data_IF_414849828085
#
_entry.id   IF_414849828085
#
_cell.length_a   1.000
_cell.length_b   1.000
_cell.length_c   1.000
_cell.angle_alpha   90.00
_cell.angle_beta   90.00
_cell.angle_gamma   90.00
#
_symmetry.space_group_name_H-M   'P 1'
#
loop_
_entity.id
_entity.type
_entity.pdbx_description
1 polymer ?
#
# COMPACT_ATOMS: atom_id res chain seq x y z
N UNK A 1 40.98 14.35 16.26
CA UNK A 1 40.10 13.10 15.13
C UNK A 1 38.68 12.83 15.08
N UNK A 2 37.95 13.94 14.45
CA UNK A 2 36.65 14.12 14.56
C UNK A 2 36.07 12.56 14.88
N UNK A 3 35.49 11.65 15.29
CA UNK A 3 34.93 10.71 15.01
C UNK A 3 33.77 10.79 13.62
N UNK A 4 33.92 10.14 12.42
CA UNK A 4 32.56 10.57 11.45
C UNK A 4 31.51 9.61 12.05
N UNK A 5 30.29 10.18 12.40
CA UNK A 5 29.03 9.15 12.89
C UNK A 5 28.72 8.40 11.65
N UNK A 6 28.98 6.76 12.43
CA UNK A 6 28.84 5.40 11.80
C UNK A 6 27.31 5.15 11.32
N UNK A 7 26.80 5.56 10.47
CA UNK A 7 25.25 5.29 9.98
C UNK A 7 25.07 4.32 10.69
N UNK A 8 24.14 4.60 11.48
CA UNK A 8 23.24 3.57 12.70
C UNK A 8 22.75 2.71 11.41
N UNK A 9 22.80 1.67 11.54
CA UNK A 9 21.95 0.66 10.69
C UNK A 9 20.25 0.49 11.30
N UNK A 10 19.99 1.83 11.22
CA UNK A 10 18.50 1.70 11.25
C UNK A 10 17.56 1.08 10.35
N UNK A 11 17.26 -0.30 10.08
CA UNK A 11 16.59 -0.61 9.16
C UNK A 11 15.42 0.34 8.71
N UNK A 12 15.83 1.32 7.56
CA UNK A 12 15.32 2.38 6.98
C UNK A 12 13.62 1.91 6.41
N UNK A 13 13.04 0.55 6.54
CA UNK A 13 12.21 0.55 6.52
C UNK A 13 11.06 1.13 5.96
N UNK A 14 10.97 1.80 4.76
CA UNK A 14 9.95 2.39 4.66
C UNK A 14 8.30 1.92 4.84
N UNK A 15 7.43 2.67 4.80
CA UNK A 15 5.59 2.18 4.84
C UNK A 15 4.97 3.25 3.88
N UNK A 16 3.97 2.52 3.53
CA UNK A 16 3.07 3.30 2.75
C UNK A 16 1.32 2.58 3.44
N UNK A 17 0.44 4.25 3.68
CA UNK A 17 -0.84 3.66 3.69
C UNK A 17 -1.68 3.76 2.37
N UNK A 18 -2.17 2.69 2.01
CA UNK A 18 -3.27 2.74 0.87
C UNK A 18 -4.60 2.67 1.51
N UNK A 19 -5.52 3.73 0.86
CA UNK A 19 -6.49 4.03 1.61
C UNK A 19 -7.81 3.69 0.08
N UNK A 20 -8.45 2.99 0.60
CA UNK A 20 -9.34 2.32 -0.71
C UNK A 20 -11.00 3.38 -0.52
N UNK A 21 -11.51 4.11 -1.44
CA UNK A 21 -12.64 4.60 -1.61
C UNK A 21 -13.77 3.68 -2.49
N UNK A 22 -15.20 3.22 -1.49
CA UNK A 22 -16.16 2.18 -2.50
C UNK A 22 -16.61 3.47 -3.31
N UNK A 23 -16.03 2.96 -4.73
CA UNK A 23 -17.46 3.35 -5.81
C UNK A 23 -17.95 2.48 -6.45
N UNK A 24 -18.64 2.52 -7.85
CA UNK A 24 -19.73 2.06 -8.03
C UNK A 24 -18.78 0.53 -8.46
N UNK A 25 -19.83 -0.68 -7.95
CA UNK A 25 -19.79 -1.98 -7.51
C UNK A 25 -20.14 -2.95 -8.88
N UNK A 26 -21.17 -2.44 -9.83
CA UNK A 26 -21.74 -2.90 -10.93
C UNK A 26 -22.68 -3.38 -10.61
N UNK A 27 -23.67 -3.15 -9.12
CA UNK A 27 -24.75 -3.81 -8.76
C UNK A 27 -24.53 -5.16 -7.74
N UNK A 28 -23.44 -5.26 -7.15
CA UNK A 28 -23.03 -6.80 -7.12
C UNK A 28 -22.30 -6.39 -5.66
N UNK A 29 -22.65 -6.56 -3.99
CA UNK A 29 -22.02 -5.81 -2.82
C UNK A 29 -20.65 -6.49 -3.09
N UNK A 30 -19.64 -5.41 -2.23
CA UNK A 30 -17.98 -6.35 -2.55
C UNK A 30 -18.06 -7.00 -1.53
N UNK A 31 -17.01 -8.27 -1.74
CA UNK A 31 -16.61 -8.79 -0.55
C UNK A 31 -15.28 -8.68 0.06
N UNK A 32 -14.60 -7.76 -0.77
CA UNK A 32 -13.39 -7.76 -0.14
C UNK A 32 -12.55 -6.67 -0.95
N UNK A 33 -11.31 -6.39 -0.73
CA UNK A 33 -10.24 -5.79 -1.84
C UNK A 33 -8.94 -6.82 -1.69
N UNK A 34 -8.22 -6.81 -3.00
CA UNK A 34 -6.85 -7.41 -3.18
C UNK A 34 -6.14 -6.48 -3.50
N UNK A 35 -4.46 -6.36 -3.12
CA UNK A 35 -3.69 -5.18 -2.97
C UNK A 35 -2.32 -5.99 -3.33
N UNK A 36 -1.68 -5.77 -4.62
CA UNK A 36 -0.32 -6.12 -5.26
C UNK A 36 0.31 -5.25 -5.28
N UNK A 37 1.59 -5.35 -4.79
CA UNK A 37 3.00 -4.46 -4.42
C UNK A 37 4.50 -4.83 -4.79
N UNK A 38 4.26 -3.89 -6.17
CA UNK A 38 5.55 -4.79 -6.99
C UNK A 38 6.72 -3.76 -6.83
N UNK A 39 7.99 -3.27 -6.66
CA UNK A 39 9.17 -3.06 -7.18
C UNK A 39 9.27 -2.99 -8.80
N UNK A 40 9.48 -1.61 -9.20
CA UNK A 40 9.52 -1.65 -10.74
C UNK A 40 11.60 -2.22 -11.00
N UNK A 41 12.14 -2.01 -10.17
CA UNK A 41 13.60 -2.12 -10.09
C UNK A 41 14.33 -3.41 -9.91
N UNK A 42 13.25 -4.35 -9.30
CA UNK A 42 13.30 -5.80 -9.28
C UNK A 42 12.06 -6.81 -9.82
N UNK A 43 11.80 -7.15 -10.64
CA UNK A 43 10.52 -8.32 -10.76
C UNK A 43 10.01 -9.72 -9.01
N UNK A 44 11.49 -9.55 -9.13
CA UNK A 44 12.03 -10.50 -7.92
C UNK A 44 11.90 -10.04 -6.78
N UNK A 45 11.67 -9.32 -6.25
CA UNK A 45 12.03 -8.40 -4.71
C UNK A 45 10.56 -8.24 -4.04
N UNK A 46 9.55 -8.12 -4.44
CA UNK A 46 8.46 -7.87 -3.57
C UNK A 46 7.04 -8.36 -4.79
N UNK A 47 6.72 -9.35 -4.26
CA UNK A 47 5.33 -10.02 -4.47
C UNK A 47 4.30 -10.38 -3.65
N UNK A 48 3.58 -8.92 -3.08
CA UNK A 48 3.20 -9.24 -1.62
C UNK A 48 1.80 -8.77 -2.07
N UNK A 49 0.95 -9.85 -1.74
CA UNK A 49 -0.54 -9.52 -1.79
C UNK A 49 -1.52 -9.16 -0.54
N UNK A 50 -2.14 -8.41 -0.27
CA UNK A 50 -2.36 -7.99 0.86
C UNK A 50 -3.84 -7.89 0.50
N UNK A 51 -4.54 -9.19 1.74
CA UNK A 51 -6.07 -9.30 1.49
C UNK A 51 -6.99 -8.32 2.40
N UNK A 52 -8.18 -7.79 2.04
CA UNK A 52 -8.72 -7.12 3.30
C UNK A 52 -10.52 -7.72 2.88
N UNK A 53 -10.57 -8.56 3.84
CA UNK A 53 -12.13 -9.10 3.44
C UNK A 53 -13.14 -7.98 4.49
N UNK A 54 -13.81 -7.72 4.07
CA UNK A 54 -14.44 -6.32 4.14
C UNK A 54 -16.02 -7.49 4.38
N UNK A 55 -16.15 -8.54 5.59
CA UNK A 55 -17.16 -8.95 5.82
C UNK A 55 -18.23 -7.73 6.51
N UNK A 56 -18.94 -7.34 5.31
CA UNK A 56 -20.08 -6.51 5.79
C UNK A 56 -19.58 -4.82 6.10
N UNK A 57 -18.78 -4.68 5.59
CA UNK A 57 -18.80 -2.68 5.11
C UNK A 57 -19.91 -2.10 4.75
N UNK A 58 -20.62 -2.98 4.24
CA UNK A 58 -22.22 -2.03 3.89
C UNK A 58 -23.40 -2.15 4.80
N UNK A 59 -23.52 -2.01 6.35
CA UNK A 59 -24.46 -2.26 6.94
C UNK A 59 -24.22 -1.86 8.32
N UNK A 60 -24.80 -0.89 8.81
CA UNK A 60 -24.30 -0.02 10.21
C UNK A 60 -23.19 0.79 10.84
N UNK A 61 -23.88 2.18 11.10
CA UNK A 61 -22.98 3.24 11.76
C UNK A 61 -22.31 4.62 10.99
N UNK A 62 -23.02 5.60 11.21
CA UNK A 62 -22.26 6.83 10.70
C UNK A 62 -21.67 7.25 9.25
N UNK A 63 -22.43 7.30 8.32
CA UNK A 63 -21.90 8.03 6.50
C UNK A 63 -20.65 8.37 6.66
N UNK A 64 -19.96 7.31 6.51
CA UNK A 64 -18.55 7.15 5.71
C UNK A 64 -18.25 6.53 5.15
N UNK A 65 -18.33 6.60 3.88
CA UNK A 65 -17.80 5.73 2.38
C UNK A 65 -16.41 5.78 2.48
N UNK A 66 -16.08 5.15 3.61
CA UNK A 66 -14.30 4.37 3.49
C UNK A 66 -14.11 3.19 3.11
N UNK A 67 -13.38 2.20 2.03
CA UNK A 67 -12.94 1.54 2.03
C UNK A 67 -12.07 1.45 2.78
N UNK A 68 -11.63 -0.17 2.71
CA UNK A 68 -10.61 -0.75 3.85
C UNK A 68 -8.75 0.40 3.59
N UNK A 69 -8.19 -0.09 4.42
CA UNK A 69 -7.02 0.94 4.65
C UNK A 69 -5.84 -0.70 4.69
N UNK A 70 -4.93 -0.19 4.07
CA UNK A 70 -3.42 -2.06 4.06
C UNK A 70 -2.17 -0.67 4.57
N UNK A 71 -1.71 -1.25 5.21
CA UNK A 71 -0.53 -0.90 5.55
C UNK A 71 0.70 -1.82 4.91
N UNK A 72 1.48 -1.40 4.03
CA UNK A 72 2.76 -1.79 3.29
C UNK A 72 3.76 -1.72 3.47
N UNK A 73 4.39 -1.63 4.85
CA UNK A 73 5.15 -2.03 5.42
C UNK A 73 6.75 -2.52 5.15
N UNK A 74 7.79 -2.54 5.29
CA UNK A 74 9.00 -3.37 4.43
C UNK A 74 9.62 -2.64 3.00
N UNK A 75 9.17 -1.74 2.98
CA UNK A 75 9.66 -1.48 1.62
C UNK A 75 10.64 -0.60 1.78
N UNK A 76 11.48 -1.19 0.62
CA UNK A 76 13.21 -0.39 0.59
C UNK A 76 13.24 1.30 0.40
N UNK A 77 14.29 1.58 1.07
CA UNK A 77 13.96 3.32 0.41
C UNK A 77 14.87 3.33 -0.87
N UNK A 78 14.34 4.30 -1.33
CA UNK A 78 14.66 5.03 -2.61
C UNK A 78 14.66 4.53 -4.20
N UNK A 79 13.15 3.45 -3.51
CA UNK A 79 12.36 2.37 -4.68
C UNK A 79 10.92 3.08 -5.03
N UNK A 80 11.53 3.11 -6.73
CA UNK A 80 10.04 3.01 -7.34
C UNK A 80 8.90 1.64 -6.81
N UNK A 81 7.79 2.16 -6.35
CA UNK A 81 6.43 0.70 -6.26
C UNK A 81 5.65 1.04 -7.20
N UNK A 82 4.94 -0.15 -8.01
CA UNK A 82 3.47 -0.16 -8.56
C UNK A 82 2.58 -0.70 -7.88
N UNK A 83 1.68 -0.56 -7.29
CA UNK A 83 0.71 -0.70 -6.73
C UNK A 83 -0.48 -0.93 -7.30
N UNK A 84 -0.98 -2.64 -7.27
CA UNK A 84 -2.54 -2.60 -7.94
C UNK A 84 -3.44 -3.13 -7.15
N UNK A 85 -4.69 -1.97 -7.05
CA UNK A 85 -6.06 -2.46 -5.86
C UNK A 85 -6.83 -3.25 -6.80
N UNK A 86 -7.36 -3.79 -6.61
CA UNK A 86 -8.54 -4.72 -7.26
C UNK A 86 -9.97 -4.57 -6.27
N UNK A 87 -11.43 -4.51 -6.65
CA UNK A 87 -11.94 -5.07 -6.00
C UNK A 87 -12.88 -6.33 -5.88
N UNK A 88 -13.00 -6.89 -4.99
CA UNK A 88 -13.81 -8.53 -5.28
C UNK A 88 -15.05 -8.71 -4.95
N UNK A 89 -16.18 -8.93 -5.94
CA UNK A 89 -17.50 -9.50 -5.56
C UNK A 89 -17.68 -11.02 -6.04
N UNK A 90 -19.03 -11.33 -5.80
CA UNK A 90 -19.59 -12.74 -6.14
C UNK A 90 -19.69 -12.78 -8.44
N UNK A 91 -19.12 -11.45 -8.59
CA UNK A 91 -18.50 -11.68 -10.46
C UNK A 91 -17.29 -11.88 -10.12
N UNK A 92 -16.35 -11.93 -9.25
CA UNK A 92 -15.23 -11.76 -9.39
C UNK A 92 -14.24 -10.69 -9.41
N UNK A 93 -12.85 -10.69 -9.73
CA UNK A 93 -12.22 -9.55 -9.68
C UNK A 93 -12.36 -8.65 -10.25
N UNK A 94 -12.06 -7.12 -9.70
CA UNK A 94 -12.21 -6.18 -11.22
C UNK A 94 -10.85 -5.51 -11.83
N UNK A 95 -10.90 -5.07 -12.77
CA UNK A 95 -9.83 -3.99 -13.70
C UNK A 95 -9.04 -3.53 -12.22
N UNK A 96 -7.51 -3.49 -11.96
CA UNK A 96 -6.57 -3.18 -10.96
C UNK A 96 -7.08 -1.05 -11.63
N UNK A 97 -7.12 -0.85 -10.04
CA UNK A 97 -6.54 0.75 -9.85
C UNK A 97 -4.95 0.87 -9.57
N UNK A 98 -4.46 1.21 -10.60
CA UNK A 98 -2.84 1.40 -10.47
C UNK A 98 -2.35 2.91 -9.99
N UNK A 99 -1.78 2.53 -8.64
CA UNK A 99 -0.94 3.62 -8.31
C UNK A 99 0.73 3.64 -8.20
N UNK A 100 1.37 4.60 -8.15
CA UNK A 100 3.05 4.44 -8.28
C UNK A 100 3.20 5.38 -7.35
N UNK A 101 4.24 4.97 -6.44
CA UNK A 101 4.72 5.75 -5.35
C UNK A 101 5.90 5.26 -5.33
N UNK A 102 7.30 6.36 -4.53
CA UNK A 102 8.49 6.47 -4.63
C UNK A 102 8.65 6.30 -2.79
N UNK A 103 9.65 5.38 -2.78
CA UNK A 103 10.03 5.38 -0.97
C UNK A 103 11.30 6.78 -1.32
N UNK A 104 11.03 7.64 -0.20
CA UNK A 104 13.11 8.39 -0.19
C UNK A 104 13.88 7.87 0.83
N UNK A 105 14.83 7.60 -0.36
CA UNK A 105 16.14 7.22 0.78
C UNK A 105 16.06 8.59 1.35
N UNK A 106 16.21 8.40 3.08
CA UNK A 106 16.43 9.09 4.19
C UNK A 106 17.78 10.05 3.49
N UNK A 107 17.46 11.34 3.73
CA UNK A 107 18.35 12.08 3.38
C UNK A 107 18.38 12.99 4.89
N UNK A 108 18.23 13.04 6.15
CA UNK A 108 18.50 13.52 7.51
C UNK A 108 19.37 14.78 7.04
N UNK A 109 19.30 16.26 6.39
CA UNK A 109 20.25 17.04 6.49
C UNK A 109 19.99 17.89 7.85
N UNK A 110 20.98 17.58 8.92
CA UNK A 110 21.50 18.67 9.71
C UNK A 110 21.50 20.00 9.45
N UNK A 111 20.39 20.71 9.84
CA UNK A 111 20.76 23.10 9.55
C UNK A 111 21.39 22.80 11.15
N UNK A 112 22.63 23.39 11.11
CA UNK A 112 23.64 23.97 11.95
C UNK A 112 23.21 25.15 12.49
#
# INVERSE_FOLDING_TARGET
LVEEPKPSDTNDAEWLIVRCNESFDGGLPLTGFELEVYSEENAYHINTIYFNRTERLSSHHNNHHHGPIFEVPGLEPGRNYKLLVYAVNAKGRSDPAVLSSITLKGVAMYTT
#
